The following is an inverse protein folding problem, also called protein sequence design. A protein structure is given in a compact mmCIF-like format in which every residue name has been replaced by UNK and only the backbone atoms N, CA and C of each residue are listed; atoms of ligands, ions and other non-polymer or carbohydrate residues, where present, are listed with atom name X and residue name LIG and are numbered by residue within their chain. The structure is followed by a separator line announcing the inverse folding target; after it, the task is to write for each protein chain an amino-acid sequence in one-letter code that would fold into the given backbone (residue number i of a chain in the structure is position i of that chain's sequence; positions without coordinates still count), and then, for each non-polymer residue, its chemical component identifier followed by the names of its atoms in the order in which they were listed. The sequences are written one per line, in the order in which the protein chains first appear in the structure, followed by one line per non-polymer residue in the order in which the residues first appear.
data_IF_342694393977
#
_entry.id   IF_342694393977
#
_cell.length_a   1.000
_cell.length_b   1.000
_cell.length_c   1.000
_cell.angle_alpha   90.00
_cell.angle_beta   90.00
_cell.angle_gamma   90.00
#
_symmetry.space_group_name_H-M   'P 1'
#
loop_
_entity.id
_entity.type
_entity.pdbx_description
1 polymer ?
#
# COMPACT_ATOMS: atom_id res chain seq x y z
N UNK A 1 -43.69 19.42 9.28
CA UNK A 1 -43.35 17.72 9.59
C UNK A 1 -42.57 18.01 8.09
N UNK A 2 -42.81 17.23 7.31
CA UNK A 2 -41.98 17.08 5.86
C UNK A 2 -40.48 17.81 5.89
N UNK A 3 -40.28 19.13 5.83
CA UNK A 3 -39.17 20.00 6.39
C UNK A 3 -37.85 19.59 7.11
N UNK A 4 -38.46 18.30 8.17
CA UNK A 4 -37.23 18.28 9.17
C UNK A 4 -36.98 17.16 9.01
N UNK A 5 -37.90 16.27 8.35
CA UNK A 5 -37.29 14.56 7.75
C UNK A 5 -36.33 14.90 7.02
N UNK A 6 -36.44 15.76 5.82
CA UNK A 6 -35.48 16.23 4.88
C UNK A 6 -33.91 16.85 5.58
N UNK A 7 -34.37 17.75 6.27
CA UNK A 7 -32.94 17.85 6.75
C UNK A 7 -32.19 16.87 7.43
N UNK A 8 -32.73 15.55 8.53
CA UNK A 8 -32.17 14.60 8.79
C UNK A 8 -31.58 13.47 7.91
N UNK A 9 -32.58 13.43 6.77
CA UNK A 9 -31.97 12.92 5.47
C UNK A 9 -30.57 13.63 5.20
N UNK A 10 -30.62 14.92 4.99
CA UNK A 10 -29.75 15.64 4.59
C UNK A 10 -28.43 15.09 5.12
N UNK A 11 -28.35 15.38 6.28
CA UNK A 11 -27.34 15.18 7.46
C UNK A 11 -27.04 13.22 7.43
N UNK A 12 -28.15 12.44 6.95
CA UNK A 12 -27.50 11.24 7.05
C UNK A 12 -26.42 10.57 5.70
N UNK A 13 -27.20 11.59 4.62
CA UNK A 13 -26.46 11.51 3.58
C UNK A 13 -24.68 12.50 3.51
N UNK A 14 -25.05 13.51 3.91
CA UNK A 14 -23.48 13.72 4.32
C UNK A 14 -22.58 12.78 5.37
N UNK A 15 -23.05 12.28 6.14
CA UNK A 15 -22.40 11.01 7.21
C UNK A 15 -21.85 10.32 6.16
N UNK A 16 -22.14 9.60 5.18
CA UNK A 16 -21.56 8.50 4.58
C UNK A 16 -20.24 8.72 3.39
N UNK A 17 -20.15 10.03 3.13
CA UNK A 17 -18.79 10.24 2.58
C UNK A 17 -17.57 10.17 2.96
N UNK A 18 -17.69 9.84 4.54
CA UNK A 18 -15.91 9.87 5.46
C UNK A 18 -15.59 8.51 5.33
N UNK A 19 -15.97 7.95 4.18
CA UNK A 19 -15.37 6.51 4.33
C UNK A 19 -14.65 5.93 3.00
N UNK A 20 -13.13 6.84 2.87
CA UNK A 20 -12.42 6.96 1.41
C UNK A 20 -11.30 6.14 2.17
N UNK A 21 -10.97 5.01 3.19
CA UNK A 21 -10.06 4.30 3.55
C UNK A 21 -9.53 3.67 2.18
N UNK A 22 -8.31 4.36 2.03
CA UNK A 22 -7.31 3.19 0.88
C UNK A 22 -7.14 1.43 1.67
N UNK A 23 -7.16 0.86 0.44
CA UNK A 23 -7.12 -0.96 0.19
C UNK A 23 -5.75 -0.87 -0.06
N UNK A 24 -4.86 -1.82 1.09
CA UNK A 24 -3.69 -2.39 1.21
C UNK A 24 -3.77 -3.75 0.79
N UNK A 25 -3.08 -4.23 -0.46
CA UNK A 25 -2.95 -5.18 -0.74
C UNK A 25 -1.57 -5.96 -0.93
N UNK A 26 -1.12 -6.96 -0.08
CA UNK A 26 -0.15 -7.10 0.24
C UNK A 26 0.10 -8.84 -0.45
N UNK A 27 1.37 -9.11 -1.13
CA UNK A 27 1.64 -10.30 -2.09
C UNK A 27 3.65 -10.27 -1.04
N UNK A 28 3.34 -11.81 -0.69
CA UNK A 28 4.66 -12.02 -0.17
C UNK A 28 5.99 -12.35 -1.80
N UNK A 29 6.91 -11.80 -1.64
CA UNK A 29 7.77 -11.73 -2.12
C UNK A 29 9.00 -12.54 -1.42
N UNK A 30 9.71 -13.64 -2.00
CA UNK A 30 11.00 -14.39 -1.79
C UNK A 30 12.17 -13.74 -2.43
N UNK A 31 13.30 -14.03 -1.46
CA UNK A 31 14.31 -13.71 -2.42
C UNK A 31 15.18 -12.43 -1.68
N UNK A 32 16.00 -12.32 -0.81
CA UNK A 32 16.18 -10.92 -0.67
C UNK A 32 17.89 -11.00 -0.45
N UNK A 33 18.63 -9.70 -0.46
CA UNK A 33 19.75 -9.55 -0.28
C UNK A 33 20.07 -8.99 1.09
N UNK A 34 20.88 -9.00 1.49
CA UNK A 34 21.11 -7.82 2.98
C UNK A 34 22.51 -8.50 3.74
N UNK A 35 22.81 -7.70 5.14
CA UNK A 35 23.68 -7.56 5.83
C UNK A 35 23.18 -7.73 7.09
N UNK A 36 24.15 -8.67 8.36
CA UNK A 36 24.19 -8.26 10.18
C UNK A 36 25.27 -7.42 10.00
N UNK A 37 25.09 -6.32 10.60
CA UNK A 37 26.22 -5.05 11.36
C UNK A 37 26.06 -5.72 12.91
N UNK A 38 27.38 -5.64 13.05
CA UNK A 38 27.47 -6.02 14.99
C UNK A 38 28.66 -4.99 15.37
N UNK A 39 28.73 -4.32 16.47
CA UNK A 39 29.54 -3.65 17.32
C UNK A 39 30.81 -4.77 17.21
N UNK A 40 32.00 -4.04 17.93
CA UNK A 40 33.15 -5.09 17.87
C UNK A 40 33.03 -6.01 19.20
N UNK A 41 31.99 -5.46 20.31
CA UNK A 41 31.66 -6.25 21.50
C UNK A 41 30.60 -7.15 21.03
N UNK A 42 29.93 -7.45 19.46
CA UNK A 42 29.57 -8.46 19.23
C UNK A 42 27.54 -8.21 19.37
N UNK A 43 27.45 -6.93 20.29
CA UNK A 43 26.34 -5.79 19.94
C UNK A 43 25.53 -5.82 18.82
N UNK A 44 24.55 -5.85 18.55
CA UNK A 44 23.64 -5.39 17.06
C UNK A 44 24.08 -4.09 16.87
N UNK A 45 24.05 -3.51 15.97
CA UNK A 45 23.78 -1.80 15.36
C UNK A 45 22.70 -2.04 15.07
N UNK A 46 21.57 -2.08 15.55
CA UNK A 46 19.82 -1.85 16.04
C UNK A 46 19.38 -0.67 15.57
N UNK A 47 18.58 -0.17 14.79
CA UNK A 47 17.56 0.53 14.60
C UNK A 47 18.09 1.57 13.67
N UNK A 48 19.62 1.64 12.82
CA UNK A 48 20.30 2.38 12.48
C UNK A 48 20.55 2.61 10.98
N UNK A 49 20.45 3.64 10.62
CA UNK A 49 20.12 4.22 9.22
C UNK A 49 20.82 2.95 8.32
N UNK A 50 20.07 3.00 6.68
CA UNK A 50 20.69 1.92 6.38
C UNK A 50 20.03 2.87 5.00
N UNK A 51 21.43 2.66 4.16
CA UNK A 51 21.48 3.39 2.68
C UNK A 51 22.38 2.11 1.48
N UNK A 52 21.22 2.15 0.94
CA UNK A 52 21.57 1.50 -0.62
C UNK A 52 21.97 2.17 -2.06
N UNK A 53 22.87 1.35 -2.81
CA UNK A 53 23.03 2.01 -3.51
C UNK A 53 23.22 1.31 -4.97
N UNK A 54 22.80 1.28 -5.98
CA UNK A 54 22.13 0.35 -7.25
C UNK A 54 24.11 0.34 -7.80
N UNK A 55 23.84 -1.13 -8.69
CA UNK A 55 25.22 -1.18 -9.29
C UNK A 55 25.22 0.10 -10.59
N UNK A 56 26.74 0.77 -10.26
CA UNK A 56 27.30 2.16 -11.10
C UNK A 56 26.35 3.36 -10.96
N UNK A 57 25.68 3.43 -9.79
CA UNK A 57 25.15 4.79 -9.04
C UNK A 57 25.58 4.35 -7.61
N UNK A 58 26.57 5.26 -7.07
CA UNK A 58 26.91 5.42 -5.67
C UNK A 58 26.85 6.79 -5.13
N UNK A 59 25.78 7.91 -5.97
CA UNK A 59 25.92 9.30 -5.69
C UNK A 59 24.54 9.08 -4.96
N UNK A 60 23.62 8.31 -5.53
CA UNK A 60 22.08 8.16 -4.90
C UNK A 60 21.50 7.43 -4.19
N UNK A 61 21.23 6.93 -3.25
CA UNK A 61 20.76 6.10 -2.68
C UNK A 61 19.15 5.68 -2.97
N UNK A 62 19.46 4.60 -3.80
CA UNK A 62 18.59 4.02 -4.60
C UNK A 62 17.48 3.32 -3.00
N UNK A 63 17.79 3.22 -2.52
CA UNK A 63 16.69 2.57 -1.45
C UNK A 63 17.10 3.75 0.22
N UNK A 64 16.56 3.82 1.25
CA UNK A 64 16.85 3.74 2.76
C UNK A 64 16.28 3.56 3.33
N UNK A 65 16.43 2.87 5.04
CA UNK A 65 15.46 2.66 5.95
C UNK A 65 16.42 2.24 7.30
N UNK A 66 16.28 1.53 8.19
CA UNK A 66 16.69 1.33 9.01
C UNK A 66 17.30 -0.38 9.37
N UNK A 67 18.04 -1.32 10.02
CA UNK A 67 18.69 -2.23 10.50
C UNK A 67 17.29 -2.82 11.38
N UNK A 68 17.12 -4.08 11.72
CA UNK A 68 16.53 -4.55 12.54
C UNK A 68 16.88 -4.47 13.93
N UNK A 69 16.07 -5.05 14.96
CA UNK A 69 16.99 -5.30 16.18
C UNK A 69 17.64 -6.45 16.83
N UNK A 70 17.80 -6.55 15.58
CA UNK A 70 19.25 -7.71 15.39
C UNK A 70 20.93 -7.37 14.64
N UNK A 71 20.38 -5.68 14.27
CA UNK A 71 21.60 -5.53 13.22
C UNK A 71 21.00 -5.62 11.75
N UNK A 72 20.39 -6.38 11.36
CA UNK A 72 20.27 -6.87 10.08
C UNK A 72 19.26 -6.23 9.38
N UNK A 73 19.99 -5.62 8.22
CA UNK A 73 19.06 -4.90 6.70
C UNK A 73 19.34 -5.88 5.72
N UNK A 74 17.65 -5.84 5.03
CA UNK A 74 17.73 -6.65 3.74
C UNK A 74 16.50 -5.58 2.97
N UNK A 75 17.08 -5.94 1.60
CA UNK A 75 16.25 -5.40 0.56
C UNK A 75 16.43 -6.50 -0.70
N UNK A 76 15.63 -5.98 -1.63
CA UNK A 76 15.16 -6.95 -2.96
C UNK A 76 15.90 -6.10 -3.98
N UNK A 77 17.23 -6.75 -4.54
CA UNK A 77 17.67 -6.13 -5.55
C UNK A 77 16.54 -6.06 -7.19
N UNK A 78 16.50 -5.37 -7.71
CA UNK A 78 16.14 -5.69 -8.95
C UNK A 78 16.80 -5.38 -10.41
N UNK A 79 18.27 -5.42 -9.88
CA UNK A 79 19.25 -5.34 -11.40
C UNK A 79 20.27 -6.67 -10.95
N UNK A 80 21.23 -7.44 -12.04
CA UNK A 80 22.36 -7.74 -11.81
C UNK A 80 23.42 -6.52 -11.43
N UNK A 81 24.62 -7.08 -10.01
CA UNK A 81 25.56 -6.40 -10.53
C UNK A 81 26.28 -6.34 -8.86
N UNK A 82 26.98 -5.39 -8.33
CA UNK A 82 27.61 -4.83 -7.42
C UNK A 82 26.51 -3.64 -6.30
N UNK A 83 25.58 -4.18 -5.04
CA UNK A 83 25.31 -3.30 -4.26
C UNK A 83 26.13 -2.91 -3.18
N UNK A 84 26.06 -1.81 -2.99
CA UNK A 84 26.82 -1.14 -2.01
C UNK A 84 25.48 -1.32 -0.57
N UNK A 85 25.97 -1.49 0.59
CA UNK A 85 24.86 -1.45 2.01
C UNK A 85 25.76 -0.16 2.75
N UNK A 86 25.52 0.89 3.01
CA UNK A 86 26.19 1.40 3.70
C UNK A 86 24.91 1.77 5.29
N UNK A 87 25.34 1.26 6.05
CA UNK A 87 24.67 1.65 7.63
C UNK A 87 25.51 2.32 8.66
N UNK A 88 25.16 3.66 9.02
CA UNK A 88 25.69 4.15 10.10
C UNK A 88 24.70 4.25 11.08
N UNK A 89 25.24 4.61 12.41
CA UNK A 89 24.58 4.67 13.58
C UNK A 89 24.75 5.86 14.21
N UNK A 90 24.71 6.93 13.42
CA UNK A 90 24.56 8.33 13.62
C UNK A 90 25.50 8.89 14.64
N UNK A 91 26.33 8.03 15.69
CA UNK A 91 27.37 8.67 16.25
C UNK A 91 28.77 8.18 15.90
N UNK A 92 29.03 8.19 14.63
CA UNK A 92 30.37 8.17 13.88
C UNK A 92 30.64 6.98 13.74
N UNK A 93 29.93 5.57 13.83
CA UNK A 93 30.55 4.66 13.49
C UNK A 93 29.38 4.74 11.93
N UNK A 94 30.52 4.07 10.73
CA UNK A 94 29.52 3.52 9.68
C UNK A 94 30.21 2.31 9.16
N UNK A 95 29.79 1.83 7.93
CA UNK A 95 30.02 0.53 7.61
C UNK A 95 29.82 0.46 6.26
N UNK A 96 30.34 -0.02 5.01
CA UNK A 96 29.70 -0.24 3.67
C UNK A 96 30.25 -1.22 3.25
N UNK A 97 28.97 -2.41 2.96
CA UNK A 97 29.72 -3.43 2.57
C UNK A 97 28.87 -3.35 0.92
N UNK A 98 30.16 -4.34 0.38
CA UNK A 98 29.57 -4.35 -1.60
C UNK A 98 29.50 -5.73 -2.10
N UNK A 99 28.20 -5.99 -2.15
CA UNK A 99 27.64 -7.22 -2.43
C UNK A 99 27.31 -7.50 -4.12
N UNK A 100 28.04 -8.63 -4.66
CA UNK A 100 27.94 -9.20 -5.63
C UNK A 100 26.36 -9.83 -5.82
N UNK A 101 25.84 -9.33 -6.55
CA UNK A 101 24.32 -9.91 -6.91
C UNK A 101 24.14 -10.41 -8.15
N UNK A 102 24.15 -11.99 -8.16
CA UNK A 102 23.51 -12.78 -9.13
C UNK A 102 22.61 -13.31 -9.41
N UNK A 103 21.43 -12.99 -10.16
CA UNK A 103 20.50 -13.86 -9.76
C UNK A 103 18.99 -13.35 -10.68
N UNK A 104 17.97 -13.77 -10.20
CA UNK A 104 17.21 -13.50 -11.02
C UNK A 104 16.68 -12.20 -10.49
N UNK A 105 16.20 -11.57 -11.35
CA UNK A 105 16.13 -10.00 -11.46
C UNK A 105 14.44 -10.14 -11.30
N UNK A 106 13.90 -9.02 -10.37
CA UNK A 106 12.60 -9.55 -10.49
C UNK A 106 11.54 -8.06 -9.96
N UNK A 107 11.18 -8.30 -11.53
CA UNK A 107 10.30 -7.25 -12.33
C UNK A 107 9.26 -7.15 -11.56
N UNK A 108 8.69 -5.89 -11.33
CA UNK A 108 7.31 -5.63 -10.89
C UNK A 108 5.94 -6.36 -10.65
N UNK A 109 5.62 -6.80 -9.82
CA UNK A 109 4.58 -7.88 -9.68
C UNK A 109 3.58 -7.09 -10.70
N UNK A 110 2.90 -7.33 -11.90
CA UNK A 110 1.84 -6.32 -12.45
C UNK A 110 0.68 -6.63 -11.78
N UNK A 111 -0.06 -5.32 -10.87
CA UNK A 111 -1.16 -6.11 -10.33
C UNK A 111 -2.34 -5.95 -11.46
N UNK A 112 -2.84 -7.26 -11.20
CA UNK A 112 -4.31 -7.50 -11.70
C UNK A 112 -4.88 -6.06 -11.73
N UNK A 113 -5.93 -5.33 -12.52
CA UNK A 113 -6.85 -4.79 -12.71
C UNK A 113 -8.33 -4.92 -11.88
N UNK A 114 -8.11 -4.22 -10.24
CA UNK A 114 -9.21 -4.88 -9.74
C UNK A 114 -9.80 -3.79 -9.76
N UNK A 115 -11.78 -3.71 -10.16
CA UNK A 115 -12.45 -2.52 -10.62
C UNK A 115 -12.48 -1.78 -9.33
N UNK A 116 -12.05 -0.33 -9.49
CA UNK A 116 -11.58 0.73 -7.80
C UNK A 116 -12.78 0.36 -7.36
N UNK A 117 -12.73 0.36 -5.67
CA UNK A 117 -13.73 -0.30 -4.99
C UNK A 117 -14.88 0.99 -4.77
N UNK A 118 -14.75 2.54 -5.24
CA UNK A 118 -15.67 2.95 -5.49
C UNK A 118 -17.12 3.25 -6.80
N UNK A 119 -16.48 2.37 -7.96
CA UNK A 119 -17.28 1.84 -8.51
C UNK A 119 -17.82 0.84 -8.02
N UNK A 120 -17.39 -0.33 -7.68
CA UNK A 120 -18.61 -1.33 -6.73
C UNK A 120 -19.80 -0.89 -6.07
N UNK A 121 -19.28 0.41 -5.08
CA UNK A 121 -20.27 1.58 -4.34
C UNK A 121 -21.45 1.89 -4.89
N UNK A 122 -20.92 2.75 -6.31
CA UNK A 122 -21.93 3.50 -7.16
C UNK A 122 -22.82 2.42 -7.70
N UNK A 123 -22.15 1.21 -8.39
CA UNK A 123 -23.29 0.18 -8.98
C UNK A 123 -23.83 -0.62 -8.05
N UNK A 124 -23.39 -0.72 -6.33
CA UNK A 124 -24.51 -1.21 -5.67
C UNK A 124 -25.64 -0.26 -5.26
N UNK A 125 -25.46 1.17 -5.17
CA UNK A 125 -26.26 1.95 -5.37
C UNK A 125 -27.09 2.36 -5.88
N UNK A 126 -26.48 2.33 -6.70
CA UNK A 126 -27.36 2.43 -8.71
C UNK A 126 -28.38 1.15 -8.99
N UNK A 127 -27.90 0.14 -8.18
CA UNK A 127 -28.83 -1.27 -8.29
C UNK A 127 -29.90 -0.96 -7.42
N UNK A 128 -29.77 -0.71 -6.11
CA UNK A 128 -31.04 -0.57 -4.91
C UNK A 128 -32.20 0.38 -5.44
N UNK A 129 -31.31 2.08 -6.30
CA UNK A 129 -32.45 2.74 -6.45
C UNK A 129 -32.80 2.66 -7.52
N UNK A 130 -32.29 1.71 -8.88
CA UNK A 130 -32.77 1.35 -9.97
C UNK A 130 -34.32 0.27 -9.40
N UNK A 131 -34.05 -1.02 -8.31
CA UNK A 131 -34.74 -2.21 -8.27
C UNK A 131 -36.36 -1.59 -7.20
N UNK A 132 -35.98 -0.55 -6.31
CA UNK A 132 -36.78 -0.17 -5.81
C UNK A 132 -37.94 1.05 -6.25
N UNK A 133 -36.89 2.01 -7.59
CA UNK A 133 -37.75 2.86 -7.89
C UNK A 133 -38.62 2.01 -8.85
N UNK A 134 -38.35 0.93 -9.86
CA UNK A 134 -39.23 0.20 -10.89
C UNK A 134 -39.99 -0.31 -10.30
N UNK A 135 -40.19 -0.58 -8.71
CA UNK A 135 -41.21 -1.71 -8.59
C UNK A 135 -42.75 -0.51 -7.45
N UNK A 136 -42.06 0.44 -7.33
CA UNK A 136 -42.60 1.76 -6.71
C UNK A 136 -43.38 2.13 -7.97
N UNK A 137 -42.72 2.22 -9.31
CA UNK A 137 -43.43 3.14 -10.04
C UNK A 137 -44.56 1.81 -10.80
N UNK A 138 -44.36 1.02 -10.96
CA UNK A 138 -44.97 -0.07 -11.54
C UNK A 138 -46.22 -0.41 -10.46
N UNK A 139 -46.02 -0.68 -9.11
CA UNK A 139 -46.94 -0.64 -8.66
C UNK A 139 -47.99 0.57 -8.66
N UNK A 140 -47.89 2.27 -8.48
CA UNK A 140 -48.89 3.34 -9.19
C UNK A 140 -49.25 3.07 -10.55
N UNK A 141 -48.78 2.66 -11.54
CA UNK A 141 -48.89 2.42 -12.97
C UNK A 141 -50.54 1.40 -12.56
N UNK A 142 -49.88 0.24 -11.81
CA UNK A 142 -51.16 -1.03 -11.91
C UNK A 142 -52.08 -0.18 -10.92
N UNK A 143 -52.45 0.45 -10.00
CA UNK A 143 -53.46 0.90 -9.42
C UNK A 143 -54.21 1.99 -10.32
N UNK A 144 -53.76 2.67 -11.12
CA UNK A 144 -54.17 3.15 -12.10
C UNK A 144 -55.04 2.69 -13.13
N UNK A 145 -54.97 1.69 -13.47
CA UNK A 145 -55.17 1.16 -14.63
C UNK A 145 -56.47 0.24 -13.91
N UNK A 146 -56.58 -0.38 -12.70
CA UNK A 146 -57.44 -0.93 -12.19
C UNK A 146 -58.65 -0.36 -11.45
N UNK A 147 -58.30 1.49 -11.30
CA UNK A 147 -59.58 2.40 -10.46
C UNK A 147 -59.98 2.93 -11.79
#
# INVERSE_FOLDING_TARGET
MIRRIAYIFACWFCFTLVGLSHGIKATRVDGGLGIVVVYDDGSPVSFSEAKVFAPGNDEKPVLTGNTDRNGCFMFRPDTNGIWKITVDDGMGHAVTEAIQFKGMVFVPVQTASTMPRRYGVITGIALIFGIFGSAAFLSQFISKVKG
#
